data_IF_920777325844
#
_entry.id   IF_920777325844
#
_cell.length_a   1.000
_cell.length_b   1.000
_cell.length_c   1.000
_cell.angle_alpha   90.00
_cell.angle_beta   90.00
_cell.angle_gamma   90.00
#
_symmetry.space_group_name_H-M   'P 1'
#
loop_
_entity.id
_entity.type
_entity.pdbx_description
1 polymer ?
#
# COMPACT_ATOMS: atom_id res chain seq x y z
N UNK A 1 -40.48 10.02 -38.01
CA UNK A 1 -40.06 9.09 -38.34
C UNK A 1 -39.90 8.61 -36.71
N UNK A 2 -40.47 7.91 -36.10
CA UNK A 2 -40.18 7.65 -34.46
C UNK A 2 -39.34 6.26 -34.33
N UNK A 3 -37.88 5.92 -33.97
CA UNK A 3 -37.26 5.09 -33.81
C UNK A 3 -38.07 4.46 -32.65
N UNK A 4 -37.92 2.85 -32.62
CA UNK A 4 -39.11 2.10 -31.51
C UNK A 4 -37.46 1.60 -30.79
N UNK A 5 -37.61 1.49 -29.62
CA UNK A 5 -36.57 0.98 -28.66
C UNK A 5 -37.41 -0.52 -28.29
N UNK A 6 -36.21 -1.31 -28.62
CA UNK A 6 -36.48 -2.76 -28.40
C UNK A 6 -35.72 -3.15 -26.66
N UNK A 7 -37.25 -3.28 -26.65
CA UNK A 7 -36.59 -3.76 -24.87
C UNK A 7 -36.68 -5.65 -25.41
N UNK A 8 -35.43 -6.06 -25.08
CA UNK A 8 -35.63 -7.83 -25.01
C UNK A 8 -35.86 -8.11 -23.94
N UNK A 9 -36.99 -8.48 -23.71
CA UNK A 9 -37.57 -9.38 -22.57
C UNK A 9 -36.63 -10.71 -22.49
N UNK A 10 -35.76 -10.85 -21.34
CA UNK A 10 -35.42 -12.00 -20.93
C UNK A 10 -36.29 -13.07 -20.23
N UNK A 11 -36.21 -14.08 -21.17
CA UNK A 11 -37.61 -15.18 -20.39
C UNK A 11 -36.20 -16.22 -19.55
N UNK A 12 -37.41 -16.84 -18.62
CA UNK A 12 -36.50 -17.35 -17.34
C UNK A 12 -36.16 -18.73 -18.72
N UNK A 13 -35.03 -19.09 -18.15
CA UNK A 13 -34.02 -19.78 -18.76
C UNK A 13 -33.63 -20.99 -17.37
N UNK A 14 -34.53 -22.38 -17.87
CA UNK A 14 -34.19 -23.49 -16.35
C UNK A 14 -33.11 -23.64 -16.19
N UNK A 15 -32.16 -23.39 -15.35
CA UNK A 15 -31.21 -23.99 -14.76
C UNK A 15 -30.82 -25.49 -14.09
N UNK A 16 -31.68 -25.97 -15.06
CA UNK A 16 -31.80 -27.75 -14.36
C UNK A 16 -30.46 -28.25 -14.82
N UNK A 17 -29.25 -28.15 -15.76
CA UNK A 17 -28.50 -29.02 -16.20
C UNK A 17 -27.43 -28.71 -17.03
N UNK A 18 -26.49 -28.24 -16.44
CA UNK A 18 -25.28 -27.70 -16.97
C UNK A 18 -24.33 -28.73 -16.44
N UNK A 19 -24.28 -29.81 -16.76
CA UNK A 19 -22.79 -30.54 -16.56
C UNK A 19 -21.40 -30.09 -15.99
N UNK A 20 -20.77 -29.69 -15.18
CA UNK A 20 -20.06 -29.20 -13.93
C UNK A 20 -18.56 -29.80 -15.26
N UNK A 21 -18.56 -29.09 -16.72
CA UNK A 21 -17.17 -28.91 -17.65
C UNK A 21 -16.57 -27.89 -16.49
N UNK A 22 -15.96 -28.18 -15.82
CA UNK A 22 -14.63 -26.83 -15.24
C UNK A 22 -14.02 -26.50 -16.14
N UNK A 23 -14.03 -25.41 -16.45
CA UNK A 23 -13.82 -23.84 -17.09
C UNK A 23 -12.73 -23.77 -16.04
N UNK A 24 -11.46 -24.37 -16.48
CA UNK A 24 -10.74 -23.38 -15.58
C UNK A 24 -9.93 -22.69 -16.37
N UNK A 25 -11.03 -21.26 -16.51
CA UNK A 25 -11.15 -19.75 -16.69
C UNK A 25 -9.51 -19.60 -15.76
N UNK A 26 -8.29 -19.52 -16.85
CA UNK A 26 -6.97 -19.05 -16.49
C UNK A 26 -7.46 -17.48 -16.28
N UNK A 27 -7.24 -17.21 -15.37
CA UNK A 27 -7.44 -15.69 -14.90
C UNK A 27 -5.99 -15.09 -15.69
N UNK A 28 -6.29 -14.54 -16.87
CA UNK A 28 -5.29 -13.55 -17.50
C UNK A 28 -4.99 -12.65 -15.85
N UNK A 29 -4.10 -13.02 -15.09
CA UNK A 29 -3.81 -11.63 -14.12
C UNK A 29 -3.08 -10.90 -14.41
N UNK A 30 -3.31 -9.74 -14.64
CA UNK A 30 -2.62 -9.13 -15.49
C UNK A 30 -1.60 -8.33 -14.25
N UNK A 31 -0.49 -8.13 -14.78
CA UNK A 31 0.33 -6.99 -14.08
C UNK A 31 0.34 -5.74 -13.59
N UNK A 32 0.13 -5.36 -12.67
CA UNK A 32 0.66 -3.74 -12.12
C UNK A 32 1.88 -3.38 -11.94
N UNK A 33 2.63 -2.36 -12.94
CA UNK A 33 3.54 -2.08 -12.95
C UNK A 33 3.17 -0.42 -11.70
N UNK A 34 3.81 0.08 -11.37
CA UNK A 34 3.90 1.20 -10.33
C UNK A 34 5.24 2.36 -10.43
N UNK A 35 5.57 3.06 -10.46
CA UNK A 35 7.17 3.73 -10.17
C UNK A 35 6.74 4.22 -8.89
N UNK A 36 7.50 3.59 -8.16
CA UNK A 36 8.04 4.11 -6.09
C UNK A 36 9.14 4.92 -5.80
N UNK A 37 9.31 5.48 -5.51
CA UNK A 37 10.17 6.54 -4.69
C UNK A 37 10.70 6.28 -3.07
N UNK A 38 12.00 5.65 -2.66
CA UNK A 38 12.01 5.40 -1.87
C UNK A 38 13.23 6.28 -0.83
N UNK A 39 12.82 6.97 -0.20
CA UNK A 39 13.69 7.93 0.81
C UNK A 39 14.43 7.28 1.98
N UNK A 40 15.75 6.90 2.05
CA UNK A 40 16.30 6.31 2.68
C UNK A 40 17.71 6.78 3.24
N UNK A 41 18.21 6.34 4.51
CA UNK A 41 20.35 7.07 4.44
C UNK A 41 20.61 6.07 3.30
N UNK A 42 21.99 6.66 3.32
CA UNK A 42 23.21 6.14 2.18
C UNK A 42 23.48 4.78 2.65
N UNK A 43 23.81 4.66 3.64
CA UNK A 43 24.09 3.24 4.10
C UNK A 43 23.21 2.11 4.14
N UNK A 44 21.68 2.60 4.32
CA UNK A 44 20.64 1.58 4.01
C UNK A 44 20.65 1.24 2.52
N UNK A 45 21.27 2.63 1.62
CA UNK A 45 20.69 2.25 0.17
C UNK A 45 22.18 0.97 -0.30
N UNK A 46 23.46 1.38 0.40
CA UNK A 46 24.81 0.28 0.65
C UNK A 46 24.13 -0.96 0.48
N UNK A 47 23.30 -1.14 2.25
CA UNK A 47 22.64 -2.40 2.61
C UNK A 47 21.93 -3.29 1.18
N UNK A 48 21.10 -1.66 1.03
CA UNK A 48 20.01 -2.55 -0.17
C UNK A 48 20.41 -3.37 -1.62
N UNK A 49 21.83 -2.71 -2.14
CA UNK A 49 22.56 -2.78 -2.96
C UNK A 49 22.81 -3.85 -2.97
N UNK A 50 23.76 -4.24 -2.00
CA UNK A 50 24.33 -5.60 -1.18
C UNK A 50 23.57 -6.92 -1.45
N UNK A 51 22.35 -6.56 -0.30
CA UNK A 51 21.54 -7.46 -0.60
C UNK A 51 20.36 -8.06 -1.65
N UNK A 52 19.71 -6.60 -2.33
CA UNK A 52 18.84 -7.00 -3.29
C UNK A 52 17.82 -6.89 -2.38
N UNK A 53 17.51 -6.60 -1.15
CA UNK A 53 16.33 -6.52 -0.61
C UNK A 53 16.11 -5.03 0.59
N UNK A 54 14.90 -4.96 0.57
CA UNK A 54 14.50 -3.41 0.92
C UNK A 54 14.30 -4.09 2.32
N UNK A 55 14.90 -3.42 3.86
CA UNK A 55 14.37 -3.64 4.87
C UNK A 55 13.01 -3.37 5.68
N UNK A 56 12.10 -4.07 5.82
CA UNK A 56 10.96 -3.81 5.95
C UNK A 56 10.54 -2.91 7.45
N UNK A 57 9.64 -1.94 7.84
CA UNK A 57 9.09 -1.36 8.38
C UNK A 57 8.12 -2.04 9.14
N UNK A 58 8.50 -2.59 10.44
CA UNK A 58 7.75 -3.24 11.14
C UNK A 58 6.95 -2.62 12.89
N UNK A 59 6.99 -0.86 12.48
CA UNK A 59 6.48 0.03 13.59
C UNK A 59 5.23 -0.21 13.33
N UNK A 60 4.51 -0.70 14.75
CA UNK A 60 2.91 -0.04 14.94
C UNK A 60 2.09 0.74 14.56
N UNK A 61 3.09 1.84 14.46
CA UNK A 61 2.23 2.92 13.63
C UNK A 61 2.04 2.72 12.31
N UNK A 62 2.93 1.92 11.99
CA UNK A 62 3.05 2.01 10.36
C UNK A 62 1.23 2.26 9.37
N UNK A 63 1.19 3.43 8.83
CA UNK A 63 -0.03 3.78 8.15
C UNK A 63 -1.15 2.56 7.24
N UNK A 64 0.03 1.76 6.14
CA UNK A 64 -0.37 0.82 5.80
C UNK A 64 -0.13 -0.84 6.07
N UNK A 65 0.48 -0.77 7.56
CA UNK A 65 0.96 -2.10 7.72
C UNK A 65 2.46 -2.65 7.42
N UNK A 66 3.15 -2.97 7.85
CA UNK A 66 4.25 -4.31 7.52
C UNK A 66 4.87 -3.66 5.78
N UNK A 67 6.15 -3.18 5.74
CA UNK A 67 6.46 -3.19 4.54
C UNK A 67 7.79 -1.93 4.08
N UNK A 68 7.96 -2.28 2.67
CA UNK A 68 8.97 -1.09 2.64
C UNK A 68 8.37 -0.43 1.77
N UNK A 69 8.46 1.35 2.23
CA UNK A 69 7.51 2.41 1.76
C UNK A 69 8.00 3.31 0.42
N UNK A 70 6.85 3.22 -0.33
CA UNK A 70 7.25 4.20 -1.75
C UNK A 70 6.55 5.34 -1.48
N UNK A 71 7.07 6.67 -2.14
CA UNK A 71 5.95 7.72 -2.72
C UNK A 71 5.93 7.61 -3.64
N UNK A 72 4.33 7.89 -4.53
CA UNK A 72 4.38 7.88 -6.09
C UNK A 72 4.79 8.85 -6.80
N UNK A 73 4.92 10.36 -6.07
CA UNK A 73 5.69 11.17 -6.36
C UNK A 73 7.54 11.55 -5.74
N UNK A 74 8.53 11.76 -6.68
CA UNK A 74 9.81 12.32 -6.48
C UNK A 74 10.04 13.34 -5.36
N UNK A 75 9.05 14.38 -5.39
CA UNK A 75 9.30 15.73 -4.65
C UNK A 75 8.55 15.30 -3.08
N UNK A 76 7.71 14.10 -3.07
CA UNK A 76 7.41 13.69 -1.88
C UNK A 76 7.94 12.77 -1.12
N UNK A 77 9.13 12.71 -2.31
CA UNK A 77 10.54 11.71 -1.38
C UNK A 77 11.25 12.37 -0.70
N UNK A 78 11.51 13.66 -1.74
CA UNK A 78 12.19 14.94 -1.12
C UNK A 78 11.54 15.56 0.00
N UNK A 79 10.48 15.70 -0.03
CA UNK A 79 9.87 15.73 1.65
C UNK A 79 9.41 15.11 2.75
N UNK A 80 9.82 13.65 2.84
CA UNK A 80 10.35 12.76 3.27
C UNK A 80 11.33 12.74 4.07
N UNK A 81 13.03 13.12 3.31
CA UNK A 81 14.25 13.54 3.84
C UNK A 81 14.36 14.69 4.74
N UNK A 82 13.47 15.29 4.38
CA UNK A 82 13.11 16.40 5.44
C UNK A 82 13.17 15.96 6.65
N UNK A 83 11.66 15.46 6.76
CA UNK A 83 10.87 14.67 7.74
C UNK A 83 11.65 13.74 8.52
N UNK A 84 12.80 12.40 8.14
CA UNK A 84 13.70 11.90 8.42
C UNK A 84 14.62 12.71 9.41
N UNK A 85 14.76 14.05 9.23
CA UNK A 85 15.98 15.25 9.94
C UNK A 85 15.03 14.85 11.01
N UNK A 86 13.81 15.07 11.36
CA UNK A 86 13.29 15.43 12.88
C UNK A 86 12.75 14.07 13.37
N UNK A 87 12.60 13.00 12.83
CA UNK A 87 11.97 12.10 13.52
C UNK A 87 13.12 10.99 14.01
N UNK A 88 14.38 11.74 14.05
CA UNK A 88 15.43 10.72 15.16
C UNK A 88 15.58 9.25 14.78
N UNK A 89 14.69 9.22 13.59
CA UNK A 89 14.65 7.42 13.04
C UNK A 89 15.91 7.02 12.88
N UNK A 90 16.36 5.87 14.13
CA UNK A 90 17.77 5.38 14.16
C UNK A 90 18.99 5.94 13.54
N UNK A 91 19.05 7.60 13.40
CA UNK A 91 20.31 8.03 13.27
C UNK A 91 21.43 8.43 14.11
N UNK A 92 20.79 7.90 15.62
CA UNK A 92 22.26 7.95 15.99
C UNK A 92 23.02 7.17 15.70
N UNK A 93 22.48 5.75 15.13
CA UNK A 93 23.73 4.54 15.15
C UNK A 93 24.57 5.25 13.29
N UNK A 94 23.75 5.59 12.67
CA UNK A 94 24.55 5.97 11.25
C UNK A 94 25.45 6.78 11.25
N UNK A 95 27.24 6.31 11.01
CA UNK A 95 28.01 7.09 10.77
C UNK A 95 28.34 7.88 9.69
N UNK A 96 27.03 7.71 8.58
CA UNK A 96 27.02 8.78 7.20
C UNK A 96 25.45 9.08 7.27
N UNK A 97 25.13 10.08 7.61
CA UNK A 97 23.67 10.97 7.33
C UNK A 97 23.32 11.33 6.23
N UNK A 98 23.77 10.97 4.98
CA UNK A 98 23.56 11.59 3.59
C UNK A 98 22.01 10.82 3.76
N UNK A 99 21.47 11.39 2.52
CA UNK A 99 20.19 10.57 2.41
C UNK A 99 20.21 10.65 0.83
N UNK A 100 19.07 9.55 0.45
CA UNK A 100 18.84 9.01 -1.04
C UNK A 100 17.45 8.72 -1.37
N UNK A 101 17.37 9.31 -2.65
CA UNK A 101 15.98 8.83 -3.06
C UNK A 101 16.34 7.77 -4.30
N UNK A 102 15.86 6.47 -3.63
CA UNK A 102 15.73 5.47 -4.93
C UNK A 102 14.79 5.42 -5.97
N UNK A 103 14.09 5.31 -7.05
CA UNK A 103 13.31 5.13 -7.74
C UNK A 103 13.47 3.30 -7.91
N UNK A 104 12.10 3.01 -8.14
CA UNK A 104 11.80 1.77 -8.21
C UNK A 104 10.44 1.33 -9.40
N UNK A 105 10.73 0.34 -9.67
CA UNK A 105 9.49 -0.20 -10.58
C UNK A 105 8.91 -1.40 -9.60
N UNK A 106 7.06 -0.77 -9.04
CA UNK A 106 6.96 -2.17 -8.54
C UNK A 106 5.46 -2.47 -9.39
N UNK A 107 6.15 -4.11 -8.96
CA UNK A 107 5.61 -5.25 -10.29
C UNK A 107 4.87 -6.18 -8.81
N UNK A 108 3.31 -6.20 -9.26
CA UNK A 108 2.89 -7.18 -8.74
C UNK A 108 1.28 -7.60 -9.57
N UNK A 109 0.57 -8.51 -9.36
CA UNK A 109 -0.36 -9.66 -10.42
C UNK A 109 -1.09 -8.13 -9.51
N UNK A 110 -2.61 -8.10 -10.38
CA UNK A 110 -3.83 -7.25 -9.97
C UNK A 110 -4.14 -7.61 -8.40
N UNK A 111 -4.31 -8.92 -8.42
CA UNK A 111 -4.73 -9.83 -7.34
C UNK A 111 -3.84 -9.29 -6.13
N UNK A 112 -2.76 -9.20 -6.34
CA UNK A 112 -1.98 -8.65 -5.06
C UNK A 112 -1.80 -7.49 -4.93
N UNK A 113 -2.41 -6.57 -5.70
CA UNK A 113 -2.43 -5.13 -5.23
C UNK A 113 -3.93 -4.54 -4.86
N UNK A 114 -3.71 -3.70 -4.07
CA UNK A 114 -4.96 -3.35 -3.52
C UNK A 114 -5.25 -1.53 -3.17
N UNK A 115 -5.31 -0.80 -3.49
CA UNK A 115 -5.72 0.68 -3.41
C UNK A 115 -6.69 0.64 -2.48
N UNK A 116 -6.56 1.48 -1.42
CA UNK A 116 -7.47 2.01 -0.21
C UNK A 116 -8.29 3.13 -0.69
N UNK A 117 -7.92 3.87 -1.70
CA UNK A 117 -8.54 5.67 -2.26
C UNK A 117 -9.59 5.00 -3.03
N UNK A 118 -9.71 3.59 -3.55
CA UNK A 118 -10.98 3.05 -4.58
C UNK A 118 -11.66 2.05 -3.34
N UNK A 119 -10.69 1.39 -2.60
CA UNK A 119 -11.69 0.11 -1.79
C UNK A 119 -11.41 -0.18 -0.32
N UNK A 120 -11.83 0.99 0.16
CA UNK A 120 -11.80 1.27 1.58
C UNK A 120 -12.99 0.79 2.44
N UNK A 121 -13.93 0.55 1.41
CA UNK A 121 -15.62 -0.05 2.20
C UNK A 121 -14.80 -1.66 1.68
N UNK A 122 -14.60 -2.23 1.23
CA UNK A 122 -13.67 -3.54 1.71
C UNK A 122 -12.33 -3.78 2.57
N UNK A 123 -12.02 -2.80 2.93
CA UNK A 123 -11.41 -2.85 4.29
C UNK A 123 -12.19 -2.60 5.81
N UNK A 124 -13.12 -2.20 5.36
CA UNK A 124 -14.20 -1.77 6.43
C UNK A 124 -14.78 -3.04 6.71
N UNK A 125 -15.30 -3.87 5.37
CA UNK A 125 -15.88 -5.02 5.71
C UNK A 125 -15.69 -5.90 6.72
N UNK A 126 -14.32 -6.13 6.02
CA UNK A 126 -13.00 -7.11 6.35
C UNK A 126 -12.91 -7.30 8.26
N UNK A 127 -13.20 -5.71 8.16
CA UNK A 127 -12.46 -5.48 10.02
C UNK A 127 -13.64 -5.98 10.53
N UNK A 128 -14.97 -5.82 10.17
CA UNK A 128 -15.91 -5.93 10.63
C UNK A 128 -16.68 -7.58 10.73
N UNK A 129 -16.09 -8.47 10.10
CA UNK A 129 -15.95 -10.19 9.50
C UNK A 129 -15.21 -10.45 10.36
N UNK A 130 -13.25 -9.86 10.95
CA UNK A 130 -12.95 -9.85 11.24
C UNK A 130 -12.87 -9.58 12.84
N UNK A 131 -13.72 -9.32 13.11
CA UNK A 131 -14.70 -8.51 14.52
C UNK A 131 -15.30 -9.78 15.22
N UNK A 132 -16.08 -10.23 14.47
CA UNK A 132 -17.49 -11.27 14.36
C UNK A 132 -16.89 -12.52 14.49
N UNK A 133 -15.76 -13.00 14.10
CA UNK A 133 -14.90 -14.35 14.06
C UNK A 133 -14.26 -14.07 15.09
N UNK A 134 -13.28 -13.10 15.87
CA UNK A 134 -12.56 -12.89 16.94
C UNK A 134 -13.70 -13.16 18.00
N UNK A 135 -14.62 -12.60 17.89
CA UNK A 135 -15.93 -12.45 19.25
C UNK A 135 -16.55 -14.13 19.37
N UNK A 136 -16.77 -15.28 18.10
CA UNK A 136 -17.05 -15.81 18.08
C UNK A 136 -16.41 -17.20 18.48
N UNK A 137 -14.84 -16.97 18.51
CA UNK A 137 -14.04 -17.63 18.94
C UNK A 137 -13.72 -17.47 20.09
N UNK A 138 -13.97 -16.47 21.01
CA UNK A 138 -13.63 -15.94 22.30
C UNK A 138 -12.81 -15.32 22.51
N UNK A 139 -11.41 -14.56 21.12
CA UNK A 139 -10.47 -14.14 21.68
C UNK A 139 -10.86 -12.44 21.68
N UNK A 140 -9.78 -12.09 22.54
CA UNK A 140 -10.12 -10.82 22.71
C UNK A 140 -9.82 -9.65 21.56
N UNK A 141 -10.44 -9.12 21.22
CA UNK A 141 -10.17 -7.94 20.25
C UNK A 141 -9.22 -7.05 20.56
N UNK A 142 -7.84 -7.25 19.81
CA UNK A 142 -6.47 -6.10 19.64
C UNK A 142 -7.48 -4.64 20.44
N UNK A 143 -6.38 -4.28 21.77
CA UNK A 143 -6.53 -2.89 22.24
C UNK A 143 -5.36 -2.31 21.44
N UNK A 144 -5.48 -1.06 20.93
CA UNK A 144 -4.57 0.50 19.81
C UNK A 144 -4.75 1.64 20.78
N UNK A 145 -3.42 1.83 21.13
CA UNK A 145 -3.30 3.04 21.41
C UNK A 145 -3.47 4.52 20.87
N UNK A 146 -3.47 3.97 19.83
CA UNK A 146 -3.71 5.23 18.58
C UNK A 146 -4.32 4.50 16.91
N UNK A 147 -4.85 5.49 16.48
CA UNK A 147 -5.14 5.41 15.19
C UNK A 147 -4.72 4.70 14.35
N UNK A 148 -2.88 5.15 14.76
CA UNK A 148 -2.60 4.72 13.50
C UNK A 148 -2.18 3.12 13.63
N UNK A 149 -1.97 2.50 15.03
CA UNK A 149 -1.43 1.51 15.41
C UNK A 149 -3.01 0.93 14.96
N UNK A 150 -3.99 1.11 14.65
CA UNK A 150 -5.38 0.34 14.59
C UNK A 150 -5.03 0.03 12.98
N UNK A 151 -4.83 1.48 12.42
CA UNK A 151 -4.81 0.85 10.44
C UNK A 151 -3.57 -0.05 10.40
N UNK A 152 -2.47 0.44 11.29
CA UNK A 152 -1.08 -1.14 10.68
C UNK A 152 -1.86 -2.14 10.86
N UNK A 153 -2.56 -2.54 11.99
CA UNK A 153 -2.91 -3.99 12.46
C UNK A 153 -4.10 -4.57 11.45
N UNK A 154 -4.99 -3.97 10.89
CA UNK A 154 -6.31 -4.38 9.83
C UNK A 154 -5.56 -4.19 8.41
N UNK A 155 -4.22 -3.20 7.89
CA UNK A 155 -3.50 -3.59 6.88
C UNK A 155 -3.28 -4.28 6.52
N UNK A 156 -2.27 -4.79 8.00
CA UNK A 156 -1.68 -6.79 7.98
C UNK A 156 -2.48 -7.61 7.83
N UNK A 157 -3.44 -8.23 8.49
CA UNK A 157 -4.31 -8.73 8.77
C UNK A 157 -5.08 -9.01 7.31
N UNK A 158 -5.26 -7.61 6.51
CA UNK A 158 -6.10 -8.01 5.66
C UNK A 158 -5.01 -8.29 4.11
N UNK A 159 -3.74 -7.87 4.23
CA UNK A 159 -2.92 -8.20 3.88
C UNK A 159 -2.51 -9.92 3.31
N UNK A 160 -2.32 -10.48 4.77
CA UNK A 160 -2.24 -11.94 4.96
C UNK A 160 -3.53 -12.83 4.70
N UNK A 161 -4.68 -12.10 5.06
CA UNK A 161 -5.67 -13.02 4.61
C UNK A 161 -6.52 -12.98 3.33
N UNK A 162 -6.18 -12.06 2.47
CA UNK A 162 -6.45 -11.61 1.06
C UNK A 162 -4.82 -12.12 0.10
N UNK A 163 -3.60 -12.37 0.55
CA UNK A 163 -2.30 -12.64 0.00
C UNK A 163 -2.10 -10.71 -0.81
N UNK A 164 -2.55 -9.90 -0.21
CA UNK A 164 -1.82 -8.72 -0.98
C UNK A 164 -0.54 -8.83 -0.68
N UNK A 165 0.35 -8.00 -1.58
CA UNK A 165 1.77 -7.51 -1.68
C UNK A 165 1.80 -5.98 -1.49
N UNK A 166 0.91 -5.51 -1.96
CA UNK A 166 1.20 -4.18 -2.83
C UNK A 166 0.41 -3.25 -2.31
N UNK A 167 0.12 -2.40 -0.96
CA UNK A 167 -1.05 -1.31 -0.71
C UNK A 167 -0.82 -0.33 -1.30
N UNK A 168 -1.87 0.80 -1.46
CA UNK A 168 -1.60 1.94 -1.71
C UNK A 168 -2.63 2.67 -0.65
N UNK A 169 -2.18 3.89 -0.40
CA UNK A 169 -3.07 4.81 0.10
C UNK A 169 -2.86 6.27 -0.09
N UNK A 170 -4.09 7.41 -0.46
CA UNK A 170 -3.59 8.93 -0.36
C UNK A 170 -3.69 9.53 1.16
N UNK A 171 -3.11 9.96 1.64
CA UNK A 171 -2.63 10.58 3.06
C UNK A 171 -3.19 11.88 2.60
N UNK A 172 -4.11 13.06 3.54
CA UNK A 172 -3.88 14.35 3.38
C UNK A 172 -2.58 14.86 4.51
N UNK A 173 -1.88 15.74 3.91
CA UNK A 173 -0.86 16.65 4.71
C UNK A 173 -0.54 18.23 4.36
N UNK A 174 -0.81 18.79 5.50
CA UNK A 174 -1.01 20.14 5.04
C UNK A 174 0.39 20.70 4.74
N UNK A 175 0.78 21.93 3.80
CA UNK A 175 1.25 22.76 3.30
C UNK A 175 1.42 24.12 3.56
N UNK A 176 2.43 23.77 4.66
CA UNK A 176 2.72 25.45 5.68
C UNK A 176 3.60 26.17 4.55
N UNK A 177 3.40 27.77 4.74
CA UNK A 177 3.95 28.59 3.88
C UNK A 177 5.50 28.88 5.21
N UNK A 178 6.03 30.09 4.35
CA UNK A 178 7.31 30.36 5.47
C UNK A 178 7.03 30.52 6.27
N UNK A 179 6.52 31.38 7.05
CA UNK A 179 5.50 31.69 7.89
C UNK A 179 5.40 30.58 9.11
N UNK A 180 4.86 29.52 8.69
CA UNK A 180 4.40 28.64 9.41
C UNK A 180 2.37 28.50 9.23
N UNK A 181 2.25 28.81 8.39
CA UNK A 181 0.91 29.06 8.68
C UNK A 181 0.47 28.01 7.85
N UNK A 182 -0.62 27.21 7.97
CA UNK A 182 -1.15 26.37 7.21
C UNK A 182 -2.02 27.09 5.78
N UNK A 183 -1.29 27.07 4.70
CA UNK A 183 -2.03 27.55 3.17
C UNK A 183 -2.93 26.89 2.25
N UNK A 184 -2.47 25.43 2.47
CA UNK A 184 -3.00 24.35 1.32
C UNK A 184 -2.90 22.95 2.12
N UNK A 185 -3.63 22.18 1.50
CA UNK A 185 -4.15 20.70 1.70
C UNK A 185 -3.85 19.64 0.93
N UNK A 186 -2.45 19.07 0.80
CA UNK A 186 -2.08 18.00 -0.62
C UNK A 186 -2.40 16.74 -0.41
N UNK A 187 -2.88 16.39 -0.94
CA UNK A 187 -3.09 14.30 -0.81
C UNK A 187 -1.84 13.99 -1.58
N UNK A 188 -0.84 13.10 -0.56
CA UNK A 188 0.35 12.76 -1.27
C UNK A 188 0.00 10.61 -0.85
N UNK A 189 0.37 9.73 -2.06
CA UNK A 189 0.10 9.22 -2.08
C UNK A 189 1.62 7.80 -2.00
N UNK A 190 1.29 7.12 -0.65
CA UNK A 190 1.91 6.16 -0.32
C UNK A 190 1.58 4.66 -0.95
N UNK A 191 2.71 3.60 -0.97
CA UNK A 191 2.53 2.55 -1.67
C UNK A 191 3.61 2.10 -0.97
N UNK A 192 2.97 1.00 0.43
CA UNK A 192 3.50 -0.44 1.10
C UNK A 192 4.00 -1.78 0.19
N UNK A 193 5.22 -2.04 0.47
CA UNK A 193 5.22 -3.25 -0.47
C UNK A 193 5.89 -4.11 0.41
N UNK A 194 5.11 -5.58 0.29
CA UNK A 194 5.54 -6.14 1.89
C UNK A 194 5.99 -7.72 1.24
N UNK A 195 6.66 -7.56 -0.28
CA UNK A 195 7.42 -8.64 -1.11
C UNK A 195 8.08 -8.02 -1.79
N UNK A 196 9.73 -8.24 -0.83
CA UNK A 196 10.76 -8.02 -1.91
C UNK A 196 10.81 -8.20 -3.38
N UNK A 197 10.21 -9.30 -3.47
CA UNK A 197 10.10 -9.69 -5.05
C UNK A 197 9.84 -8.57 -6.21
N UNK A 198 8.42 -7.96 -5.81
CA UNK A 198 7.62 -6.91 -6.29
C UNK A 198 8.26 -5.54 -6.36
N UNK A 199 9.89 -5.70 -6.05
CA UNK A 199 10.46 -4.56 -6.15
C UNK A 199 11.37 -4.62 -6.51
N UNK A 200 11.90 -3.54 -7.92
CA UNK A 200 12.92 -3.59 -8.90
C UNK A 200 13.75 -2.02 -8.94
N UNK A 201 14.98 -2.13 -8.75
CA UNK A 201 15.34 -0.92 -8.04
C UNK A 201 16.08 -0.57 -9.72
N UNK A 202 15.49 0.94 -10.43
CA UNK A 202 16.00 1.19 -11.79
C UNK A 202 16.81 1.82 -11.17
N UNK A 203 17.34 3.02 -10.50
CA UNK A 203 18.20 4.01 -10.12
C UNK A 203 18.62 4.53 -8.61
N UNK A 204 19.48 5.17 -8.11
CA UNK A 204 19.59 5.87 -7.19
C UNK A 204 19.39 7.41 -7.91
N UNK A 205 18.73 8.87 -7.13
CA UNK A 205 18.35 9.76 -7.91
C UNK A 205 19.18 10.96 -7.49
N UNK A 206 19.23 10.74 -6.01
CA UNK A 206 19.84 12.04 -5.50
C UNK A 206 20.64 11.34 -4.21
N UNK A 207 21.42 12.05 -3.71
CA UNK A 207 22.00 12.45 -2.29
C UNK A 207 22.17 13.19 -1.70
N UNK A 208 21.76 13.59 -0.77
CA UNK A 208 21.77 15.11 0.24
C UNK A 208 22.80 14.87 1.24
#
# INVERSE_FOLDING_TARGET
MKEKDNILEITDYDITSLDSEMFTYEENDEEVELTGYHATFYQSYIEIQRSGKFQFSNQMDDWLGEGAYFWTDMEDGRFWTNVMKYRNLNCKKAKDKRKVIIKCSLKCRISEYFDLDINMEKLEQFREELLQKLESDGTKVPRFKNNNERKCYYCNEYKEAKGIKVMSFSFPVWVYNELGFPVDKKKRKQICVSDNKCIHIIKCIEVF
#
